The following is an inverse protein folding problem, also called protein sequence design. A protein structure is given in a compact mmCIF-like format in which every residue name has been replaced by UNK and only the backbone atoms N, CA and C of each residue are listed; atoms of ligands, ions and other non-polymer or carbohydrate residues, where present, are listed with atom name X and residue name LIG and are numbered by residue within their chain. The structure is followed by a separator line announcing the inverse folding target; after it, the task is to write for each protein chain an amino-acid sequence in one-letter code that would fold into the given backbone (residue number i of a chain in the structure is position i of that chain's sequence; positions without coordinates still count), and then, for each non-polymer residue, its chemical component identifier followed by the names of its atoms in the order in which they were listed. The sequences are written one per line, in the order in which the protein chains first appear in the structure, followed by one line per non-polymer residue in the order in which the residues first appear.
data_IF_141216977676
#
_entry.id   IF_141216977676
#
_cell.length_a   1.000
_cell.length_b   1.000
_cell.length_c   1.000
_cell.angle_alpha   90.00
_cell.angle_beta   90.00
_cell.angle_gamma   90.00
#
_symmetry.space_group_name_H-M   'P 1'
#
loop_
_entity.id
_entity.type
_entity.pdbx_description
1 polymer ?
#
# COMPACT_ATOMS: atom_id res chain seq x y z
N UNK A 1 -12.82 2.55 1.74
CA UNK A 1 -14.00 2.84 1.35
C UNK A 1 -14.87 3.58 1.86
N UNK A 2 -14.49 4.08 3.28
CA UNK A 2 -14.92 5.25 3.66
C UNK A 2 -15.22 6.96 3.14
N UNK A 3 -14.17 7.09 2.94
CA UNK A 3 -13.49 8.29 2.54
C UNK A 3 -13.88 8.53 0.63
N UNK A 4 -13.67 7.59 0.41
CA UNK A 4 -13.91 6.88 -1.78
C UNK A 4 -15.56 7.60 -1.25
N UNK A 5 -16.54 6.74 -0.77
CA UNK A 5 -17.83 7.32 -0.20
C UNK A 5 -17.86 8.83 0.28
N UNK A 6 -17.68 9.02 0.94
CA UNK A 6 -17.62 10.51 1.05
C UNK A 6 -17.07 11.36 0.40
N UNK A 7 -15.79 11.50 -0.50
CA UNK A 7 -15.73 11.79 -1.71
C UNK A 7 -16.93 12.22 -3.19
N UNK A 8 -17.32 10.65 -2.90
CA UNK A 8 -18.18 10.72 -4.14
C UNK A 8 -20.00 11.28 -3.66
N UNK A 9 -20.45 11.68 -2.10
CA UNK A 9 -21.38 12.45 -1.77
C UNK A 9 -21.57 14.23 -1.69
N UNK A 10 -19.70 14.07 -1.62
CA UNK A 10 -19.47 15.81 -2.33
C UNK A 10 -19.82 16.20 -3.42
N UNK A 11 -19.57 15.17 -4.54
CA UNK A 11 -20.10 15.57 -5.66
C UNK A 11 -20.73 15.26 -6.28
N UNK A 12 -22.12 15.03 -5.58
CA UNK A 12 -23.34 14.80 -6.13
C UNK A 12 -24.50 15.70 -5.69
N UNK A 13 -25.33 15.65 -6.20
CA UNK A 13 -26.66 16.57 -5.77
C UNK A 13 -27.79 15.50 -5.09
N UNK A 14 -27.63 16.06 -3.24
CA UNK A 14 -28.38 14.55 -3.00
C UNK A 14 -29.73 15.57 -2.18
N UNK A 15 -30.54 14.24 -2.41
CA UNK A 15 -32.19 14.82 -2.44
C UNK A 15 -32.52 14.71 -0.91
N UNK A 16 -31.40 14.10 -0.03
CA UNK A 16 -31.88 14.17 1.28
C UNK A 16 -30.12 14.56 2.07
N UNK A 17 -30.16 14.59 3.30
CA UNK A 17 -29.22 14.92 3.88
C UNK A 17 -28.60 13.64 4.03
N UNK A 18 -27.01 13.54 4.04
CA UNK A 18 -26.01 12.87 4.64
C UNK A 18 -24.93 13.00 5.54
N UNK A 19 -25.30 12.12 6.44
CA UNK A 19 -23.64 12.30 7.48
C UNK A 19 -22.64 11.07 7.39
N UNK A 20 -21.80 11.96 7.02
CA UNK A 20 -20.78 10.94 6.27
C UNK A 20 -19.53 10.95 7.67
N UNK A 21 -19.46 9.97 8.64
CA UNK A 21 -18.00 9.58 9.71
C UNK A 21 -16.60 9.10 9.18
N UNK A 22 -17.04 9.48 7.83
CA UNK A 22 -14.96 9.08 7.07
C UNK A 22 -14.02 10.06 7.88
N UNK A 23 -14.49 11.70 8.34
CA UNK A 23 -13.55 12.16 8.67
C UNK A 23 -13.94 12.38 10.49
N UNK A 24 -14.92 11.48 11.40
CA UNK A 24 -14.84 12.00 12.51
C UNK A 24 -13.65 11.11 13.10
N UNK A 25 -13.51 11.93 14.50
CA UNK A 25 -12.44 11.62 15.66
C UNK A 25 -12.47 9.81 15.88
N UNK A 26 -13.57 9.56 16.33
CA UNK A 26 -14.00 8.60 16.15
C UNK A 26 -13.30 7.32 15.33
N UNK A 27 -13.04 7.38 14.21
CA UNK A 27 -12.91 6.98 12.67
C UNK A 27 -11.10 6.51 12.91
N UNK A 28 -10.40 7.28 13.47
CA UNK A 28 -8.99 7.18 14.01
C UNK A 28 -8.54 5.67 14.87
N UNK A 29 -9.40 5.37 15.46
CA UNK A 29 -8.77 4.53 16.66
C UNK A 29 -8.91 2.88 15.70
N UNK A 30 -10.29 3.03 14.46
CA UNK A 30 -10.25 2.05 13.50
C UNK A 30 -9.22 2.13 12.79
N UNK A 31 -9.11 3.27 12.27
CA UNK A 31 -7.46 3.32 11.28
C UNK A 31 -6.07 2.83 12.19
N UNK A 32 -5.99 2.78 13.13
CA UNK A 32 -5.04 2.70 14.19
C UNK A 32 -5.00 1.15 13.80
N UNK A 33 -6.42 0.08 14.02
CA UNK A 33 -6.19 -0.83 13.96
C UNK A 33 -6.29 -1.71 12.62
N UNK A 34 -6.41 -1.14 11.58
CA UNK A 34 -6.41 -1.43 10.24
C UNK A 34 -4.72 -1.26 10.07
N UNK A 35 -3.91 -0.48 10.31
CA UNK A 35 -2.80 -0.40 9.90
C UNK A 35 -2.01 -1.64 10.48
N UNK A 36 -2.07 -1.76 11.80
CA UNK A 36 -1.66 -2.83 12.72
C UNK A 36 -2.14 -4.31 12.00
N UNK A 37 -3.15 -4.56 12.18
CA UNK A 37 -3.36 -5.93 10.96
C UNK A 37 -2.79 -5.72 9.78
N UNK A 38 -2.50 -5.07 8.85
CA UNK A 38 -2.09 -4.90 7.59
C UNK A 38 -0.74 -5.38 7.82
N UNK A 39 0.41 -4.54 8.73
CA UNK A 39 1.66 -5.41 8.92
C UNK A 39 1.57 -6.43 9.59
N UNK A 40 0.82 -7.08 10.51
CA UNK A 40 0.82 -8.23 10.86
C UNK A 40 0.79 -9.44 9.75
N UNK A 41 -0.66 -8.95 8.87
CA UNK A 41 -0.52 -9.75 7.57
C UNK A 41 0.37 -10.14 7.01
N UNK A 42 1.26 -8.92 6.22
CA UNK A 42 2.18 -8.88 5.49
C UNK A 42 3.23 -9.20 6.61
N UNK A 43 4.11 -9.28 7.70
CA UNK A 43 4.83 -9.53 8.38
C UNK A 43 4.62 -11.55 8.41
N UNK A 44 3.61 -11.79 8.41
CA UNK A 44 3.00 -13.11 8.66
C UNK A 44 3.44 -13.58 6.88
N UNK A 45 3.03 -13.35 5.76
CA UNK A 45 3.49 -13.56 4.70
C UNK A 45 4.51 -13.84 4.14
N UNK A 46 5.50 -12.63 4.95
CA UNK A 46 6.99 -12.90 4.31
C UNK A 46 7.58 -13.75 4.91
N UNK A 47 7.12 -13.98 6.14
CA UNK A 47 7.39 -15.38 7.01
C UNK A 47 7.35 -16.76 6.15
N UNK A 48 6.31 -16.43 5.49
CA UNK A 48 5.81 -18.03 4.81
C UNK A 48 6.65 -18.06 3.58
N UNK A 49 7.27 -16.90 2.95
CA UNK A 49 8.20 -16.92 1.84
C UNK A 49 9.96 -16.79 2.28
N UNK A 50 9.90 -17.02 3.59
CA UNK A 50 11.07 -17.19 4.35
C UNK A 50 11.92 -15.83 4.41
N UNK A 51 11.30 -14.82 4.24
CA UNK A 51 11.81 -13.60 4.54
C UNK A 51 11.56 -12.89 5.84
N UNK A 52 13.03 -12.27 5.90
CA UNK A 52 13.03 -11.18 7.50
C UNK A 52 12.82 -10.33 7.50
N UNK A 53 11.01 -10.21 8.30
CA UNK A 53 10.37 -9.02 7.25
C UNK A 53 10.88 -7.72 8.49
N UNK A 54 11.62 -7.31 9.34
CA UNK A 54 12.44 -6.19 9.98
C UNK A 54 13.49 -6.01 9.36
N UNK A 55 14.30 -6.42 8.90
CA UNK A 55 15.58 -6.14 7.88
C UNK A 55 15.22 -5.41 6.19
N UNK A 56 13.99 -5.71 5.75
CA UNK A 56 13.12 -5.17 4.74
C UNK A 56 13.27 -3.92 4.28
N UNK A 57 14.03 -3.15 3.00
CA UNK A 57 13.45 -2.14 2.48
C UNK A 57 12.08 -1.60 1.94
N UNK A 58 11.32 -0.89 2.72
CA UNK A 58 9.72 -0.85 2.59
C UNK A 58 9.58 0.56 1.76
N UNK A 59 8.83 0.36 1.25
CA UNK A 59 7.85 1.58 0.22
C UNK A 59 6.31 1.88 0.73
N UNK A 60 5.84 2.62 1.56
CA UNK A 60 4.57 2.99 1.55
C UNK A 60 4.11 4.05 0.51
N UNK A 61 3.29 3.33 -0.32
CA UNK A 61 2.59 4.63 -0.94
C UNK A 61 1.15 5.28 -0.47
N UNK A 62 0.89 6.34 -0.30
CA UNK A 62 0.20 7.02 0.37
C UNK A 62 0.30 7.06 2.16
N UNK A 63 0.32 8.83 2.53
CA UNK A 63 0.07 9.08 4.06
C UNK A 63 -0.92 9.96 4.25
N UNK A 64 -2.62 8.82 3.82
CA UNK A 64 -3.50 8.97 4.31
C UNK A 64 -3.85 8.33 5.84
N UNK A 65 -4.76 8.32 6.27
CA UNK A 65 -5.00 8.12 7.39
C UNK A 65 -4.52 6.43 7.93
N UNK A 66 -4.44 5.81 7.07
CA UNK A 66 -4.29 4.24 7.07
C UNK A 66 -2.66 4.41 6.74
N UNK A 67 -2.47 5.14 5.98
CA UNK A 67 -1.31 5.12 5.08
C UNK A 67 0.02 5.56 6.70
N UNK A 68 -0.57 6.37 7.65
CA UNK A 68 0.08 6.72 8.34
C UNK A 68 -0.06 5.74 9.71
N UNK A 69 -0.80 5.09 9.77
CA UNK A 69 -0.80 4.27 11.11
C UNK A 69 0.03 2.81 10.55
N UNK A 70 0.15 2.40 9.13
CA UNK A 70 1.01 1.41 8.35
C UNK A 70 2.25 1.94 8.83
N UNK A 71 2.24 3.18 8.68
CA UNK A 71 3.90 3.93 8.57
C UNK A 71 4.56 3.89 9.77
N UNK A 72 3.75 4.11 11.08
CA UNK A 72 4.18 3.91 12.14
C UNK A 72 4.76 2.61 12.77
N UNK A 73 3.36 1.81 12.13
CA UNK A 73 3.57 0.43 12.50
C UNK A 73 4.95 -0.74 12.13
N UNK A 74 4.96 0.11 10.91
CA UNK A 74 6.70 -0.16 10.22
C UNK A 74 7.46 0.47 10.93
N UNK A 75 7.51 1.23 11.26
CA UNK A 75 8.65 2.11 11.81
C UNK A 75 9.34 1.25 13.20
N UNK A 76 8.03 1.13 14.18
CA UNK A 76 7.47 0.40 15.34
C UNK A 76 8.68 -1.33 15.76
N UNK A 77 8.82 -1.89 14.34
CA UNK A 77 9.11 -2.93 13.52
C UNK A 77 10.47 -2.70 13.16
N UNK A 78 10.89 -1.71 13.29
CA UNK A 78 12.38 -1.14 12.59
C UNK A 78 12.64 -1.19 10.90
N UNK A 79 11.93 -1.05 10.58
CA UNK A 79 11.86 -1.11 8.82
C UNK A 79 12.59 0.30 8.32
N UNK A 80 13.41 -0.44 7.37
CA UNK A 80 13.58 0.91 6.28
C UNK A 80 12.07 1.44 5.73
N UNK A 81 11.89 2.40 6.04
CA UNK A 81 10.13 3.08 5.50
C UNK A 81 11.10 4.20 4.63
N UNK A 82 10.49 4.25 3.35
CA UNK A 82 10.87 5.32 2.18
C UNK A 82 8.98 5.49 2.15
N UNK A 83 8.91 6.88 2.00
CA UNK A 83 7.44 6.99 2.08
C UNK A 83 6.91 7.56 0.45
N UNK A 84 6.03 7.58 -0.22
CA UNK A 84 5.51 7.78 -1.70
C UNK A 84 4.37 8.82 -1.18
N UNK A 85 4.23 10.02 -1.73
CA UNK A 85 3.01 10.76 -1.37
C UNK A 85 2.91 12.16 -2.11
N UNK A 86 1.82 12.24 -2.93
CA UNK A 86 1.62 13.21 -4.03
C UNK A 86 1.16 14.55 -2.95
N UNK A 87 0.22 14.54 -2.22
CA UNK A 87 -0.15 15.49 -1.48
C UNK A 87 0.66 16.38 -0.78
N UNK A 88 0.89 17.63 -0.68
CA UNK A 88 1.99 18.44 -0.22
C UNK A 88 1.60 18.63 1.27
N UNK A 89 0.44 18.74 1.67
CA UNK A 89 0.11 19.04 3.11
C UNK A 89 0.44 17.62 3.77
N UNK A 90 0.11 16.04 3.47
CA UNK A 90 0.83 15.08 3.45
C UNK A 90 2.22 15.00 3.90
N UNK A 91 2.76 15.51 2.58
CA UNK A 91 4.03 15.09 2.51
C UNK A 91 4.94 16.23 3.49
N UNK A 92 4.48 17.55 4.29
CA UNK A 92 4.57 17.83 4.94
C UNK A 92 5.15 17.39 6.67
N UNK A 93 3.37 17.01 6.59
CA UNK A 93 3.16 15.82 7.47
C UNK A 93 3.98 14.87 8.06
N UNK A 94 4.51 14.00 6.97
CA UNK A 94 5.10 12.94 7.09
C UNK A 94 6.74 13.40 7.37
N UNK A 95 7.16 14.56 6.88
CA UNK A 95 8.60 15.12 7.45
C UNK A 95 8.38 15.47 8.55
N UNK A 96 7.73 16.21 9.55
CA UNK A 96 7.27 16.43 10.47
C UNK A 96 7.27 15.45 11.57
N UNK A 97 7.13 14.33 10.86
CA UNK A 97 6.40 12.95 11.86
C UNK A 97 8.21 11.91 11.29
N UNK A 98 9.50 12.52 10.77
CA UNK A 98 10.60 12.05 10.64
C UNK A 98 10.37 10.80 9.92
N UNK A 99 9.28 10.55 9.04
CA UNK A 99 9.97 9.83 7.64
C UNK A 99 10.47 10.34 6.52
N UNK A 100 11.23 9.66 5.74
CA UNK A 100 11.53 10.00 4.29
C UNK A 100 11.00 9.65 3.32
N UNK A 101 10.69 11.24 2.28
CA UNK A 101 10.32 11.02 1.28
C UNK A 101 11.13 11.24 -0.07
N UNK A 102 10.58 9.93 -0.44
CA UNK A 102 11.39 9.73 -2.15
C UNK A 102 10.67 9.99 -3.23
N UNK A 103 10.97 9.91 -4.57
CA UNK A 103 9.82 9.58 -5.79
C UNK A 103 10.15 8.61 -6.25
N UNK A 104 8.39 8.03 -6.79
CA UNK A 104 8.19 6.76 -7.03
C UNK A 104 8.94 5.75 -7.56
N UNK A 105 9.79 6.19 -8.74
CA UNK A 105 11.02 5.67 -9.31
C UNK A 105 12.09 4.90 -8.04
N UNK A 106 12.55 5.70 -7.65
CA UNK A 106 13.64 5.69 -6.18
C UNK A 106 13.20 4.44 -5.21
N UNK A 107 11.98 4.55 -4.94
CA UNK A 107 11.32 3.70 -3.98
C UNK A 107 11.24 2.24 -4.62
N UNK A 108 10.25 1.97 -5.83
CA UNK A 108 10.28 0.62 -6.57
C UNK A 108 11.36 -0.28 -6.95
N UNK A 109 12.44 0.70 -7.32
CA UNK A 109 13.63 0.06 -7.71
C UNK A 109 14.25 -0.53 -6.27
N UNK A 110 14.19 -0.05 -5.28
CA UNK A 110 14.94 -0.36 -3.95
C UNK A 110 14.03 -0.97 -3.26
N UNK A 111 12.79 -1.12 -3.06
CA UNK A 111 11.89 -2.10 -2.01
C UNK A 111 11.89 -3.53 -2.14
N UNK A 112 11.69 -4.01 -1.05
CA UNK A 112 11.62 -5.03 -0.91
C UNK A 112 10.17 -5.55 -0.50
N UNK A 113 9.77 -4.61 0.21
CA UNK A 113 8.11 -4.53 0.76
C UNK A 113 7.56 -3.33 0.04
N UNK A 114 6.41 -3.52 -0.56
CA UNK A 114 5.69 -2.07 -1.06
C UNK A 114 4.11 -2.41 -0.95
N UNK A 115 3.46 -1.05 -0.10
CA UNK A 115 2.73 -1.30 0.57
C UNK A 115 2.14 -0.19 -0.51
N UNK A 116 0.79 -0.34 -0.99
CA UNK A 116 -0.66 0.72 -1.85
C UNK A 116 -1.94 0.98 -0.95
N UNK A 117 -1.74 2.32 -0.66
CA UNK A 117 -2.74 2.54 0.18
C UNK A 117 -3.58 3.86 -0.14
N UNK A 118 -3.27 4.37 -1.17
CA UNK A 118 -3.98 5.41 -1.78
C UNK A 118 -5.40 5.89 -2.13
N UNK A 119 -6.10 4.51 -2.71
CA UNK A 119 -7.23 4.54 -2.99
C UNK A 119 -7.62 5.17 -4.23
N UNK A 120 -6.28 5.45 -5.12
CA UNK A 120 -6.07 6.14 -6.53
C UNK A 120 -5.43 5.19 -7.63
N UNK A 121 -5.28 4.49 -7.58
CA UNK A 121 -4.59 3.84 -8.63
C UNK A 121 -3.11 4.42 -8.43
N UNK A 122 -1.95 3.58 -7.05
CA UNK A 122 -0.77 4.29 -7.39
C UNK A 122 0.59 3.26 -7.98
N UNK A 123 0.37 2.57 -8.61
CA UNK A 123 0.76 1.91 -9.49
C UNK A 123 0.35 1.90 -10.82
N UNK A 124 0.87 2.08 -12.07
CA UNK A 124 0.72 1.53 -13.44
C UNK A 124 1.89 0.17 -14.32
N UNK A 125 1.42 0.04 -14.95
CA UNK A 125 1.99 -1.45 -15.96
C UNK A 125 3.41 -1.04 -15.75
N UNK A 126 3.78 0.01 -16.03
CA UNK A 126 5.24 0.31 -15.66
C UNK A 126 5.98 0.12 -14.57
N UNK A 127 5.40 0.57 -13.61
CA UNK A 127 5.98 0.74 -12.07
C UNK A 127 5.71 -0.82 -11.71
N UNK A 128 5.08 -1.77 -12.18
CA UNK A 128 5.01 -2.86 -12.19
C UNK A 128 6.21 -4.07 -12.63
N UNK A 129 6.36 -2.88 -13.51
CA UNK A 129 7.70 -3.44 -14.74
C UNK A 129 9.39 -2.98 -13.27
N UNK A 130 8.98 -2.07 -12.96
CA UNK A 130 10.22 -1.55 -12.43
C UNK A 130 10.65 -2.27 -11.06
N UNK A 131 9.37 -2.44 -10.41
CA UNK A 131 10.04 -3.32 -9.34
C UNK A 131 10.82 -4.17 -9.12
N UNK A 132 11.57 -4.06 -8.19
CA UNK A 132 12.75 -4.56 -7.85
C UNK A 132 12.50 -6.61 -8.07
N UNK A 133 13.34 -7.50 -8.69
CA UNK A 133 12.82 -8.39 -8.61
C UNK A 133 12.97 -9.08 -7.00
N UNK A 134 11.49 -10.21 -7.12
CA UNK A 134 11.36 -10.73 -5.19
C UNK A 134 10.97 -9.67 -4.74
N UNK A 135 10.26 -8.59 -5.01
CA UNK A 135 9.56 -7.36 -4.46
C UNK A 135 8.34 -7.95 -4.33
N UNK A 136 7.98 -8.09 -2.94
CA UNK A 136 6.29 -8.22 -1.90
C UNK A 136 5.41 -7.09 -2.47
N UNK A 137 4.45 -7.39 -2.90
CA UNK A 137 3.34 -5.63 -3.53
C UNK A 137 1.88 -6.41 -2.53
N UNK A 138 1.68 -5.37 -1.54
CA UNK A 138 0.10 -5.56 -1.12
C UNK A 138 -0.91 -4.09 -1.43
N UNK A 139 -1.72 -4.47 -1.72
CA UNK A 139 -2.77 -3.48 -1.84
C UNK A 139 -3.68 -3.83 -0.39
N UNK A 140 -4.06 -2.29 0.35
CA UNK A 140 -4.98 -2.16 1.46
C UNK A 140 -6.00 -1.26 1.05
N UNK A 141 -6.61 -1.24 -0.27
CA UNK A 141 -7.93 -0.85 -0.48
C UNK A 141 -8.81 -1.88 -0.48
N UNK A 142 -10.11 -1.75 -0.13
CA UNK A 142 -11.02 -3.17 -0.02
C UNK A 142 -11.62 -3.25 -1.22
N UNK A 143 -11.63 -1.95 -2.12
CA UNK A 143 -11.94 -2.21 -3.76
C UNK A 143 -10.54 -3.15 -4.69
N UNK A 144 -9.45 -2.73 -4.29
CA UNK A 144 -7.88 -3.45 -4.89
C UNK A 144 -7.86 -2.47 -6.00
N UNK A 145 -8.06 -1.15 -5.70
CA UNK A 145 -7.97 0.00 -6.63
C UNK A 145 -6.53 0.54 -6.84
N UNK A 146 -5.68 -0.33 -6.40
CA UNK A 146 -4.38 0.38 -6.10
C UNK A 146 -3.35 0.01 -7.56
N UNK A 147 -3.77 -1.29 -8.13
CA UNK A 147 -3.05 -1.70 -9.25
C UNK A 147 -3.81 -2.99 -10.01
N UNK A 148 -4.85 -4.03 -9.40
CA UNK A 148 -5.58 -4.86 -9.73
C UNK A 148 -6.03 -4.55 -11.53
N UNK A 149 -6.20 -3.61 -11.31
CA UNK A 149 -6.55 -3.41 -13.11
C UNK A 149 -5.26 -3.32 -14.03
N UNK A 150 -4.36 -3.05 -13.60
CA UNK A 150 -2.99 -3.15 -14.55
C UNK A 150 -2.48 -4.59 -14.41
N UNK A 151 -2.61 -5.09 -13.11
CA UNK A 151 -2.20 -6.89 -13.42
C UNK A 151 -2.75 -7.59 -14.33
N UNK A 152 -4.32 -7.02 -14.14
CA UNK A 152 -5.28 -7.76 -15.28
C UNK A 152 -4.88 -7.55 -16.50
N UNK A 153 -3.98 -6.77 -17.11
CA UNK A 153 -3.86 -6.38 -18.22
C UNK A 153 -2.85 -6.84 -18.72
N UNK A 154 -1.48 -7.97 -17.63
CA UNK A 154 -0.07 -8.02 -17.80
C UNK A 154 -0.81 -9.74 -18.11
N UNK A 155 0.22 -10.19 -19.08
CA UNK A 155 -0.27 -11.85 -19.49
C UNK A 155 0.86 -12.37 -18.63
N UNK A 156 1.68 -12.17 -17.22
CA UNK A 156 2.61 -12.78 -16.90
C UNK A 156 1.96 -13.91 -15.62
N UNK A 157 2.15 -14.97 -16.06
CA UNK A 157 2.25 -16.47 -15.50
C UNK A 157 1.68 -16.05 -13.95
N UNK A 158 0.94 -16.79 -13.28
CA UNK A 158 0.85 -16.58 -11.43
C UNK A 158 0.47 -17.77 -11.23
N UNK A 159 1.33 -18.68 -9.99
CA UNK A 159 1.08 -19.39 -9.37
C UNK A 159 1.21 -18.95 -7.67
N UNK A 160 -0.10 -19.62 -7.28
CA UNK A 160 0.21 -19.23 -5.45
C UNK A 160 1.21 -20.70 -4.97
N UNK A 161 2.12 -19.67 -4.60
CA UNK A 161 3.03 -20.37 -3.80
C UNK A 161 2.63 -20.81 -2.33
N UNK A 162 1.96 -19.82 -1.55
CA UNK A 162 1.00 -20.19 -0.28
C UNK A 162 0.12 -19.61 -0.46
N UNK A 163 -0.97 -20.25 0.64
CA UNK A 163 -2.21 -19.36 1.36
C UNK A 163 -1.81 -17.54 0.93
N UNK A 164 -2.82 -16.83 0.28
CA UNK A 164 -2.86 -15.53 -0.21
C UNK A 164 -1.59 -15.06 -0.44
N UNK A 165 -0.64 -15.53 -1.19
CA UNK A 165 0.44 -15.56 -2.19
C UNK A 165 0.40 -15.98 -3.83
N UNK A 166 0.43 -14.67 -4.52
CA UNK A 166 0.36 -15.07 -5.56
C UNK A 166 2.12 -14.16 -6.69
N UNK A 167 2.90 -15.78 -6.63
CA UNK A 167 3.87 -15.25 -7.51
C UNK A 167 3.94 -14.77 -9.00
N UNK A 168 4.16 -13.55 -9.35
CA UNK A 168 3.66 -13.23 -11.01
C UNK A 168 5.36 -13.08 -11.03
N UNK A 169 5.62 -14.15 -12.31
CA UNK A 169 7.03 -13.96 -13.38
C UNK A 169 6.49 -13.40 -14.13
N UNK A 170 7.54 -12.64 -14.70
CA UNK A 170 7.94 -11.31 -15.32
C UNK A 170 8.86 -11.82 -16.87
N UNK A 171 8.35 -10.95 -17.93
CA UNK A 171 9.03 -11.69 -19.52
C UNK A 171 10.85 -11.58 -19.18
N UNK A 172 11.44 -11.54 -18.29
CA UNK A 172 12.55 -11.29 -17.65
C UNK A 172 13.12 -12.39 -16.84
N UNK A 173 12.12 -13.64 -16.37
CA UNK A 173 11.96 -14.63 -16.00
C UNK A 173 11.88 -14.45 -14.59
N UNK A 174 12.56 -12.79 -13.87
CA UNK A 174 11.95 -12.45 -12.57
C UNK A 174 10.80 -12.30 -12.17
N UNK A 175 10.38 -12.73 -10.85
CA UNK A 175 9.10 -13.19 -9.96
C UNK A 175 9.01 -12.05 -8.84
N UNK A 176 7.98 -11.56 -9.18
CA UNK A 176 7.53 -10.31 -8.00
C UNK A 176 6.68 -11.09 -6.96
N UNK A 177 6.02 -11.13 -5.95
CA UNK A 177 5.28 -11.49 -5.08
C UNK A 177 3.70 -10.65 -4.32
N UNK A 178 2.65 -10.94 -4.89
CA UNK A 178 1.72 -10.25 -4.31
C UNK A 178 0.64 -11.27 -2.67
N UNK A 179 0.79 -10.14 -2.01
CA UNK A 179 0.54 -10.56 -0.82
C UNK A 179 -1.33 -10.02 -0.57
N UNK A 180 -2.01 -11.33 -0.24
CA UNK A 180 -3.78 -11.06 -0.92
C UNK A 180 -4.56 -11.43 0.90
#
# INVERSE_FOLDING_TARGET
MTENGHQRYEQEVLAAPVISVARSPLKQAEDIQIGLSVVYSAESLARTLRRTFNVCQAALFGYGKVGRSIARELRCRNLHLELVETDALRQVEALSHGFKLVNKAEALGRAELVICCTGNGSLDIADLQALRPGAMLASVTSADDEFAFCLSQLPWPSEEVCPHVLALTRPDGSTIFLLN
#
